data_IF_741136844868
#
_entry.id   IF_741136844868
#
_cell.length_a   1.000
_cell.length_b   1.000
_cell.length_c   1.000
_cell.angle_alpha   90.00
_cell.angle_beta   90.00
_cell.angle_gamma   90.00
#
_symmetry.space_group_name_H-M   'P 1'
#
loop_
_entity.id
_entity.type
_entity.pdbx_description
1 polymer ?
#
# COMPACT_ATOMS: atom_id res chain seq x y z
N UNK A 1 -28.58 -16.73 -11.32
CA UNK A 1 -27.48 -16.49 -9.71
C UNK A 1 -26.13 -15.99 -9.47
N UNK A 2 -25.83 -15.16 -9.18
CA UNK A 2 -24.19 -14.55 -9.34
C UNK A 2 -23.60 -15.41 -8.14
N UNK A 3 -22.58 -16.02 -9.08
CA UNK A 3 -21.91 -17.46 -7.70
C UNK A 3 -20.74 -16.75 -7.21
N UNK A 4 -20.24 -15.79 -7.77
CA UNK A 4 -18.95 -14.36 -7.28
C UNK A 4 -19.79 -13.84 -5.73
N UNK A 5 -20.69 -13.42 -6.13
CA UNK A 5 -20.94 -13.06 -5.09
C UNK A 5 -21.55 -13.82 -3.68
N UNK A 6 -22.42 -15.15 -3.61
CA UNK A 6 -22.00 -15.97 -2.42
C UNK A 6 -20.56 -16.67 -2.20
N UNK A 7 -19.94 -16.89 -3.01
CA UNK A 7 -18.65 -17.00 -2.55
C UNK A 7 -17.51 -16.18 -1.71
N UNK A 8 -17.92 -14.76 -2.28
CA UNK A 8 -17.03 -13.77 -1.55
C UNK A 8 -17.78 -13.63 -0.11
N UNK A 9 -18.75 -13.37 0.17
CA UNK A 9 -19.55 -13.91 0.84
C UNK A 9 -19.32 -14.74 2.24
N UNK A 10 -19.43 -16.01 1.56
CA UNK A 10 -18.94 -17.26 2.09
C UNK A 10 -17.52 -17.07 2.42
N UNK A 11 -16.41 -16.69 2.21
CA UNK A 11 -15.21 -16.26 1.93
C UNK A 11 -14.98 -15.09 2.89
N UNK A 12 -15.44 -14.05 3.18
CA UNK A 12 -15.73 -12.98 3.94
C UNK A 12 -15.66 -13.21 5.43
N UNK A 13 -17.21 -14.21 5.54
CA UNK A 13 -17.50 -15.05 6.78
C UNK A 13 -15.94 -15.95 7.60
N UNK A 14 -15.52 -16.70 6.65
CA UNK A 14 -14.55 -17.71 6.65
C UNK A 14 -13.01 -16.66 7.31
N UNK A 15 -13.00 -15.79 6.95
CA UNK A 15 -11.89 -14.56 6.89
C UNK A 15 -12.27 -13.77 8.58
N UNK A 16 -13.52 -13.49 8.86
CA UNK A 16 -13.96 -13.27 10.05
C UNK A 16 -13.65 -14.11 11.24
N UNK A 17 -14.25 -15.53 10.70
CA UNK A 17 -14.15 -16.72 12.18
C UNK A 17 -12.70 -17.15 12.00
N UNK A 18 -11.73 -16.66 11.64
CA UNK A 18 -9.92 -16.90 11.15
C UNK A 18 -9.72 -15.80 11.56
N UNK A 19 -10.50 -14.40 12.19
CA UNK A 19 -9.59 -13.53 12.93
C UNK A 19 -8.84 -12.60 11.99
N UNK A 20 -9.03 -12.43 10.72
CA UNK A 20 -8.79 -11.24 9.30
C UNK A 20 -9.36 -10.06 9.35
N UNK A 21 -8.62 -9.62 9.62
CA UNK A 21 -8.75 -8.00 8.90
C UNK A 21 -9.76 -8.11 7.53
N UNK A 22 -11.18 -7.40 7.03
CA UNK A 22 -10.56 -7.53 5.70
C UNK A 22 -12.13 -6.25 5.41
N UNK A 23 -12.45 -6.24 3.97
CA UNK A 23 -13.61 -5.33 3.79
C UNK A 23 -14.28 -6.25 2.79
N UNK A 24 -15.68 -6.55 2.65
CA UNK A 24 -16.85 -7.07 1.90
C UNK A 24 -17.78 -6.29 2.06
N UNK A 25 -18.83 -5.53 0.92
CA UNK A 25 -20.14 -5.89 0.80
C UNK A 25 -21.11 -6.54 0.41
N UNK A 26 -21.91 -6.67 1.10
CA UNK A 26 -23.35 -7.76 1.02
C UNK A 26 -23.26 -8.42 -0.68
N UNK A 27 -23.35 -6.83 -1.49
CA UNK A 27 -23.29 -7.20 -2.91
C UNK A 27 -22.46 -7.19 -3.92
N UNK A 28 -21.44 -7.84 -3.23
CA UNK A 28 -19.96 -7.20 -3.93
C UNK A 28 -19.45 -8.50 -4.19
N UNK A 29 -18.79 -9.08 -5.20
CA UNK A 29 -17.94 -10.12 -6.02
C UNK A 29 -16.25 -10.14 -5.38
N UNK A 30 -16.23 -8.70 -4.80
CA UNK A 30 -14.66 -8.65 -4.14
C UNK A 30 -14.73 -7.99 -2.80
N UNK A 31 -13.70 -9.27 -2.68
CA UNK A 31 -13.27 -8.96 -0.94
C UNK A 31 -11.92 -8.42 -0.98
N UNK A 32 -11.88 -7.55 0.10
CA UNK A 32 -10.83 -6.71 -0.29
C UNK A 32 -9.96 -6.43 1.30
N UNK A 33 -8.86 -7.03 1.55
CA UNK A 33 -7.85 -7.97 2.36
C UNK A 33 -6.62 -6.79 2.40
N UNK A 34 -6.41 -6.26 3.30
CA UNK A 34 -4.89 -5.70 4.30
C UNK A 34 -3.75 -6.80 4.50
N UNK A 35 -2.86 -6.69 4.03
CA UNK A 35 -1.88 -7.06 4.95
C UNK A 35 -0.89 -6.62 5.08
N UNK A 36 -0.17 -6.28 6.39
CA UNK A 36 1.23 -5.40 6.87
C UNK A 36 1.38 -6.47 7.94
N UNK A 37 2.83 -6.09 7.82
CA UNK A 37 3.61 -7.34 8.26
C UNK A 37 5.06 -7.38 7.92
N UNK A 38 5.82 -8.11 8.11
CA UNK A 38 7.47 -8.58 8.14
C UNK A 38 7.59 -9.74 6.96
N UNK A 39 7.84 -8.87 5.78
CA UNK A 39 7.62 -9.22 4.67
C UNK A 39 9.49 -8.49 4.22
N UNK A 40 10.07 -9.52 3.32
CA UNK A 40 11.72 -9.01 3.30
C UNK A 40 11.78 -7.76 2.64
N UNK A 41 10.79 -7.46 1.76
CA UNK A 41 10.70 -6.36 0.35
C UNK A 41 9.49 -4.90 0.29
N UNK A 42 8.68 -5.72 1.23
CA UNK A 42 7.50 -4.36 1.72
C UNK A 42 7.07 -4.27 3.14
N UNK A 43 6.40 -3.02 3.21
CA UNK A 43 5.80 -2.69 4.76
C UNK A 43 4.40 -3.88 4.88
N UNK A 44 3.69 -3.55 3.57
CA UNK A 44 1.87 -3.85 3.11
C UNK A 44 1.62 -3.93 1.79
N UNK A 45 0.44 -4.93 1.70
CA UNK A 45 -0.16 -5.30 0.31
C UNK A 45 -1.73 -5.32 0.53
N UNK A 46 -2.03 -4.45 -0.53
CA UNK A 46 -3.83 -4.29 -0.46
C UNK A 46 -3.86 -5.30 -1.67
N UNK A 47 -4.62 -6.55 -1.03
CA UNK A 47 -5.10 -7.59 -2.14
C UNK A 47 -6.72 -7.88 -2.22
N UNK A 48 -6.75 -7.71 -3.30
CA UNK A 48 -8.60 -8.14 -4.01
C UNK A 48 -8.49 -9.53 -4.24
N UNK A 49 -9.84 -9.83 -4.08
CA UNK A 49 -10.25 -11.24 -4.22
C UNK A 49 -11.35 -11.05 -5.05
N UNK A 50 -11.51 -11.05 -6.59
CA UNK A 50 -12.59 -10.81 -7.28
C UNK A 50 -12.91 -12.33 -8.01
N UNK A 51 -14.40 -12.35 -7.32
CA UNK A 51 -14.92 -13.67 -7.37
C UNK A 51 -15.57 -14.02 -9.22
N UNK A 52 -15.70 -14.88 -9.64
CA UNK A 52 -16.18 -15.06 -11.01
C UNK A 52 -17.50 -15.27 -10.92
N UNK A 53 -18.18 -15.00 -11.87
CA UNK A 53 -20.11 -14.80 -12.08
C UNK A 53 -20.68 -16.19 -11.59
N UNK A 54 -19.75 -16.90 -12.63
CA UNK A 54 -20.31 -18.58 -12.98
C UNK A 54 -19.61 -19.46 -11.98
N UNK A 55 -18.96 -18.38 -11.06
CA UNK A 55 -18.16 -19.67 -10.02
C UNK A 55 -16.87 -20.78 -10.24
N UNK A 56 -16.29 -20.35 -11.15
CA UNK A 56 -15.62 -21.64 -11.32
C UNK A 56 -13.79 -20.97 -11.43
N UNK A 57 -13.95 -19.11 -11.46
CA UNK A 57 -12.64 -19.04 -11.22
C UNK A 57 -12.66 -17.27 -10.15
N UNK A 58 -11.49 -17.22 -9.19
CA UNK A 58 -11.38 -16.06 -9.11
C UNK A 58 -9.81 -15.53 -8.41
N UNK A 59 -10.12 -14.32 -9.29
CA UNK A 59 -8.47 -13.69 -9.45
C UNK A 59 -8.28 -12.74 -8.36
N UNK A 60 -6.67 -12.82 -7.91
CA UNK A 60 -6.24 -12.50 -6.54
C UNK A 60 -5.50 -11.22 -7.07
N UNK A 61 -5.45 -9.94 -6.96
CA UNK A 61 -5.38 -8.56 -7.63
C UNK A 61 -4.51 -7.98 -6.37
N UNK A 62 -3.63 -7.44 -6.85
CA UNK A 62 -2.95 -6.14 -5.77
C UNK A 62 -2.72 -4.99 -7.27
N UNK A 63 -3.57 -4.09 -7.51
CA UNK A 63 -3.67 -3.52 -8.44
C UNK A 63 -2.83 -2.08 -8.12
N UNK A 64 -2.62 -1.94 -7.07
CA UNK A 64 -1.76 -0.61 -6.42
C UNK A 64 -0.46 -1.31 -5.64
N UNK A 65 0.04 -1.96 -6.14
CA UNK A 65 1.29 -2.41 -5.31
C UNK A 65 2.80 -1.92 -5.34
N UNK A 66 3.15 -1.12 -6.35
CA UNK A 66 4.09 0.20 -5.80
C UNK A 66 4.08 0.96 -7.45
N UNK A 67 4.48 2.13 -7.18
CA UNK A 67 4.36 3.50 -8.39
C UNK A 67 5.91 3.47 -8.69
N UNK A 68 6.11 3.20 -10.05
CA UNK A 68 7.42 3.36 -10.50
C UNK A 68 7.51 4.80 -11.59
N UNK A 69 8.72 5.81 -10.17
CA UNK A 69 8.78 7.12 -11.36
C UNK A 69 9.22 7.01 -12.90
N UNK A 70 8.65 7.78 -13.34
CA UNK A 70 8.98 7.82 -15.22
C UNK A 70 9.82 7.45 -15.54
N UNK A 71 10.99 7.72 -14.72
CA UNK A 71 13.17 7.09 -15.36
C UNK A 71 13.07 6.34 -15.14
N UNK A 72 12.30 5.14 -14.20
CA UNK A 72 12.31 3.70 -14.20
C UNK A 72 11.43 2.89 -14.78
N UNK A 73 10.23 3.75 -15.45
CA UNK A 73 9.35 2.38 -16.07
C UNK A 73 9.72 1.81 -17.44
N UNK A 74 10.72 1.90 -18.13
CA UNK A 74 11.64 0.91 -19.15
C UNK A 74 11.98 -0.08 -18.49
N UNK A 75 12.35 0.12 -17.13
CA UNK A 75 13.39 -0.92 -16.56
C UNK A 75 12.21 -1.58 -15.85
N UNK A 76 12.01 -0.85 -14.73
CA UNK A 76 10.53 -1.89 -14.40
C UNK A 76 9.43 -2.75 -15.52
N UNK A 77 9.46 -2.44 -16.78
CA UNK A 77 8.70 -3.04 -17.81
C UNK A 77 9.97 -4.47 -17.88
N UNK A 78 10.84 -4.21 -17.86
CA UNK A 78 12.27 -5.11 -18.34
C UNK A 78 12.25 -6.40 -16.66
N UNK A 79 11.94 -5.69 -15.92
CA UNK A 79 12.41 -6.70 -14.66
C UNK A 79 10.62 -7.52 -14.17
N UNK A 80 9.40 -6.62 -14.40
CA UNK A 80 8.37 -7.55 -15.10
C UNK A 80 8.59 -8.83 -16.06
N UNK A 81 9.00 -8.61 -16.96
CA UNK A 81 9.59 -9.70 -17.70
C UNK A 81 10.05 -10.34 -17.04
N UNK A 82 11.27 -10.24 -16.83
CA UNK A 82 11.82 -11.30 -16.00
C UNK A 82 11.37 -12.30 -14.70
N UNK A 83 10.53 -11.34 -14.03
CA UNK A 83 10.04 -12.07 -12.56
C UNK A 83 8.51 -13.04 -13.00
N UNK A 84 7.99 -12.69 -14.25
CA UNK A 84 7.18 -12.98 -15.19
C UNK A 84 7.78 -14.56 -15.60
N UNK A 85 9.15 -14.44 -15.98
CA UNK A 85 9.28 -15.81 -16.62
C UNK A 85 9.88 -16.88 -15.43
N UNK A 86 9.75 -16.52 -14.19
CA UNK A 86 9.99 -17.16 -12.89
C UNK A 86 8.93 -17.42 -12.30
N UNK A 87 8.31 -16.37 -12.11
CA UNK A 87 6.71 -16.92 -11.50
C UNK A 87 5.36 -16.92 -12.67
N UNK A 88 5.41 -17.92 -13.23
CA UNK A 88 4.18 -18.00 -14.20
C UNK A 88 2.62 -18.02 -13.84
N UNK A 89 2.35 -18.28 -12.39
CA UNK A 89 1.09 -18.08 -11.59
C UNK A 89 1.10 -16.66 -11.26
N UNK A 90 1.76 -16.05 -11.17
CA UNK A 90 1.33 -14.19 -10.64
C UNK A 90 1.99 -13.60 -11.58
N UNK A 91 1.16 -12.60 -12.75
CA UNK A 91 1.85 -11.75 -13.38
C UNK A 91 1.88 -10.15 -12.90
N UNK A 92 2.93 -9.90 -13.40
CA UNK A 92 3.68 -8.53 -12.75
C UNK A 92 3.58 -7.44 -14.15
N UNK A 93 2.60 -6.32 -13.79
CA UNK A 93 2.56 -5.25 -15.36
C UNK A 93 2.78 -3.99 -14.65
N UNK A 94 3.44 -3.16 -15.23
CA UNK A 94 3.38 -1.86 -14.74
C UNK A 94 2.47 -0.66 -16.25
N UNK A 95 2.04 -0.14 -15.54
CA UNK A 95 0.69 0.98 -16.44
C UNK A 95 1.83 1.86 -16.76
N UNK A 96 1.20 2.19 -17.77
CA UNK A 96 1.58 3.93 -18.49
C UNK A 96 1.99 5.11 -16.89
N UNK A 97 0.93 4.97 -16.43
CA UNK A 97 1.36 5.58 -15.45
C UNK A 97 1.92 5.37 -14.02
N UNK A 98 2.74 4.56 -14.44
CA UNK A 98 4.18 3.94 -13.56
C UNK A 98 3.34 2.89 -12.59
N UNK A 99 2.11 2.89 -11.98
CA UNK A 99 1.39 1.90 -11.71
C UNK A 99 2.18 0.29 -11.54
N UNK A 100 3.10 -0.19 -10.90
CA UNK A 100 2.65 -1.67 -10.69
C UNK A 100 1.73 -2.36 -10.05
N UNK A 101 1.84 -3.75 -10.78
CA UNK A 101 0.13 -4.23 -10.45
C UNK A 101 0.56 -5.49 -10.62
N UNK A 102 0.19 -6.78 -9.97
CA UNK A 102 -0.14 -7.80 -9.33
C UNK A 102 -1.31 -8.56 -9.84
N UNK A 103 -1.28 -10.08 -10.22
CA UNK A 103 -2.86 -10.89 -10.77
C UNK A 103 -2.18 -12.03 -10.62
N UNK A 104 -3.08 -13.06 -10.27
CA UNK A 104 -2.80 -14.40 -10.21
C UNK A 104 -5.03 -14.81 -10.23
N UNK A 105 -4.82 -15.85 -11.22
CA UNK A 105 -6.05 -16.99 -11.91
C UNK A 105 -6.07 -17.87 -11.07
N UNK A 106 -7.06 -18.31 -10.27
CA UNK A 106 -7.32 -19.15 -9.41
C UNK A 106 -8.10 -19.95 -9.86
N UNK A 107 -8.64 -21.50 -10.30
CA UNK A 107 -9.89 -22.28 -10.79
C UNK A 107 -10.00 -22.48 -9.46
N UNK A 108 -11.13 -22.76 -9.38
CA UNK A 108 -12.72 -23.25 -8.37
C UNK A 108 -13.22 -24.28 -8.59
N UNK A 109 -13.77 -25.02 -7.98
CA UNK A 109 -14.57 -26.07 -8.52
C UNK A 109 -15.78 -25.67 -8.19
N UNK A 110 -17.53 -25.56 -8.45
CA UNK A 110 -18.77 -25.33 -7.67
C UNK A 110 -18.95 -26.77 -6.28
N UNK A 111 -18.04 -27.64 -6.70
CA UNK A 111 -18.55 -28.83 -5.88
C UNK A 111 -17.46 -29.24 -4.98
N UNK A 112 -16.96 -28.23 -4.43
CA UNK A 112 -15.51 -28.10 -3.05
C UNK A 112 -16.63 -28.32 -1.94
N UNK A 113 -16.18 -28.37 -0.66
CA UNK A 113 -16.98 -27.88 0.57
C UNK A 113 -16.10 -26.50 0.66
N UNK A 114 -17.57 -25.99 1.32
CA UNK A 114 -17.26 -24.60 1.73
C UNK A 114 -15.59 -24.81 2.83
N UNK A 115 -15.34 -25.61 3.40
CA UNK A 115 -13.85 -24.98 4.54
C UNK A 115 -12.89 -25.64 3.37
N UNK A 116 -13.13 -26.15 2.08
CA UNK A 116 -12.02 -26.94 1.41
C UNK A 116 -11.42 -25.51 0.26
N UNK A 117 -12.65 -24.91 -0.46
CA UNK A 117 -12.61 -23.74 -1.19
C UNK A 117 -12.49 -22.53 -0.08
N UNK A 118 -12.77 -22.25 0.84
CA UNK A 118 -11.84 -20.87 2.07
C UNK A 118 -11.05 -21.35 1.99
N UNK A 119 -9.79 -22.88 2.58
CA UNK A 119 -9.06 -22.89 3.03
C UNK A 119 -7.91 -22.69 1.18
N UNK A 120 -8.37 -23.31 0.22
CA UNK A 120 -7.31 -23.37 -1.05
C UNK A 120 -7.58 -21.19 -1.33
N UNK A 121 -8.46 -20.99 -1.41
CA UNK A 121 -8.51 -19.62 -1.18
C UNK A 121 -7.51 -18.85 -0.40
N UNK A 122 -7.23 -18.79 0.89
CA UNK A 122 -6.21 -18.41 1.71
C UNK A 122 -4.69 -19.12 1.40
N UNK A 123 -4.99 -20.29 1.16
CA UNK A 123 -3.66 -20.60 0.26
C UNK A 123 -3.17 -20.11 -0.25
N UNK A 124 -3.92 -19.80 -1.53
CA UNK A 124 -3.34 -18.85 -3.07
C UNK A 124 -3.45 -17.76 -2.81
N UNK A 125 -4.16 -16.97 -1.76
CA UNK A 125 -3.88 -15.56 -1.44
C UNK A 125 -2.02 -14.90 -0.82
N UNK A 126 -2.03 -16.28 0.39
CA UNK A 126 -0.91 -16.37 0.81
C UNK A 126 0.16 -16.99 0.26
N UNK A 127 0.01 -17.53 -1.01
CA UNK A 127 1.29 -17.65 -2.07
C UNK A 127 1.52 -16.49 -2.86
N UNK A 128 0.19 -16.28 -3.22
CA UNK A 128 0.56 -14.73 -4.20
C UNK A 128 1.42 -13.48 -3.18
N UNK A 129 0.94 -13.42 -1.96
CA UNK A 129 1.90 -12.72 -1.09
C UNK A 129 3.32 -12.53 -1.08
N UNK A 130 3.56 -14.22 -0.75
CA UNK A 130 5.05 -14.18 -0.64
C UNK A 130 5.88 -14.10 -1.65
N UNK A 131 5.09 -14.58 -3.10
CA UNK A 131 5.67 -14.38 -4.74
C UNK A 131 5.99 -12.47 -4.62
N UNK A 132 5.08 -11.81 -4.42
CA UNK A 132 4.71 -10.01 -4.53
C UNK A 132 6.34 -9.87 -3.67
N UNK A 133 6.32 -10.38 -2.54
CA UNK A 133 7.71 -10.24 -1.46
C UNK A 133 9.03 -10.40 -2.25
N UNK A 134 8.88 -11.99 -2.44
CA UNK A 134 10.59 -12.16 -3.12
C UNK A 134 10.79 -11.32 -4.65
N UNK A 135 9.48 -11.16 -5.53
CA UNK A 135 9.78 -10.97 -6.45
C UNK A 135 9.87 -8.80 -6.74
N UNK A 136 9.32 -8.41 -5.10
CA UNK A 136 9.68 -6.94 -5.22
C UNK A 136 11.21 -6.32 -4.88
N UNK A 137 12.03 -7.97 -4.33
CA UNK A 137 13.12 -7.24 -3.95
C UNK A 137 14.00 -7.21 -4.94
N UNK A 138 13.54 -8.26 -5.73
CA UNK A 138 14.76 -8.61 -7.31
C UNK A 138 14.15 -7.33 -8.06
N UNK A 139 12.98 -6.55 -7.96
CA UNK A 139 12.31 -5.64 -8.70
C UNK A 139 13.52 -4.25 -8.20
N UNK A 140 13.83 -4.19 -7.02
CA UNK A 140 14.35 -3.00 -6.73
C UNK A 140 15.85 -3.29 -7.04
N UNK A 141 16.01 -4.61 -7.03
CA UNK A 141 17.38 -4.89 -7.28
C UNK A 141 17.98 -4.16 -9.04
N UNK A 142 16.67 -4.32 -10.03
CA UNK A 142 16.82 -4.20 -11.19
C UNK A 142 16.69 -2.59 -11.79
N UNK A 143 16.07 -1.97 -10.57
CA UNK A 143 15.83 -0.16 -10.92
C UNK A 143 17.05 0.26 -10.29
N UNK A 144 17.49 -0.32 -9.20
CA UNK A 144 18.60 0.41 -8.74
C UNK A 144 20.23 0.02 -9.38
N UNK A 145 20.11 -0.65 -9.74
CA UNK A 145 21.31 -0.83 -11.18
C UNK A 145 21.24 -0.20 -11.97
N UNK A 146 20.36 0.50 -12.88
CA UNK A 146 20.57 1.29 -13.65
C UNK A 146 19.95 2.31 -13.40
N UNK A 147 19.82 3.21 -12.08
CA UNK A 147 20.56 4.81 -11.55
C UNK A 147 21.90 5.03 -11.29
N UNK A 148 22.36 3.77 -11.33
CA UNK A 148 23.92 3.86 -11.23
C UNK A 148 24.46 4.01 -12.36
N UNK A 149 24.14 3.32 -13.09
CA UNK A 149 24.84 3.54 -14.79
C UNK A 149 24.46 4.83 -15.63
N UNK A 150 24.16 5.57 -14.98
CA UNK A 150 23.64 7.06 -15.36
C UNK A 150 23.87 8.32 -15.25
N UNK A 151 25.52 8.14 -13.80
CA UNK A 151 26.19 9.52 -13.55
C UNK A 151 27.17 9.46 -14.98
N UNK A 152 26.87 10.59 -16.08
CA UNK A 152 27.48 11.28 -16.50
C UNK A 152 27.26 12.82 -15.94
N UNK A 153 28.22 13.05 -15.30
CA UNK A 153 28.22 14.50 -14.81
C UNK A 153 27.99 15.72 -15.93
N UNK A 154 26.72 16.34 -15.85
CA UNK A 154 27.45 17.70 -15.56
C UNK A 154 26.57 18.69 -15.01
N UNK A 155 27.16 19.87 -13.67
CA UNK A 155 26.73 20.50 -13.00
C UNK A 155 25.97 21.78 -13.13
N UNK A 156 24.66 21.73 -13.42
CA UNK A 156 23.98 23.11 -13.48
C UNK A 156 22.36 22.85 -13.69
N UNK A 157 21.73 22.99 -12.87
CA UNK A 157 20.39 23.33 -12.83
C UNK A 157 19.59 23.26 -11.42
N UNK A 158 19.31 24.65 -11.10
CA UNK A 158 18.45 24.52 -9.53
C UNK A 158 16.78 24.70 -10.46
N UNK A 159 15.95 23.55 -9.64
CA UNK A 159 14.13 23.66 -10.13
C UNK A 159 14.14 23.30 -9.17
N UNK A 160 13.23 23.75 -8.19
CA UNK A 160 11.75 24.76 -8.16
C UNK A 160 10.63 23.70 -7.58
N UNK A 161 10.41 23.10 -6.88
CA UNK A 161 8.96 23.45 -6.35
C UNK A 161 8.28 21.71 -6.37
N UNK A 162 7.91 20.63 -6.20
CA UNK A 162 7.27 19.80 -6.36
C UNK A 162 5.74 19.97 -5.42
N UNK A 163 4.78 20.06 -6.20
CA UNK A 163 3.90 19.84 -5.54
C UNK A 163 3.72 18.54 -5.46
N UNK A 164 3.21 17.18 -3.79
CA UNK A 164 3.22 16.38 -3.45
C UNK A 164 2.17 15.77 -3.97
N UNK A 165 1.94 14.97 -4.97
CA UNK A 165 0.84 14.10 -4.49
C UNK A 165 0.63 12.82 -3.62
N UNK A 166 -0.38 12.93 -2.98
CA UNK A 166 -0.89 12.23 -2.21
C UNK A 166 -0.44 10.97 -1.56
N UNK A 167 0.81 11.03 -0.98
CA UNK A 167 1.22 10.08 -0.27
C UNK A 167 0.33 9.68 0.98
N UNK A 168 -0.24 8.57 1.02
CA UNK A 168 -1.09 7.79 2.02
C UNK A 168 -0.52 6.94 2.99
N UNK A 169 -0.18 6.68 4.70
CA UNK A 169 0.22 6.08 5.68
C UNK A 169 -0.78 5.33 7.06
N UNK A 170 -0.24 4.82 7.59
CA UNK A 170 -1.27 4.78 8.84
C UNK A 170 -0.37 4.74 10.21
N UNK A 171 -1.00 5.79 11.10
CA UNK A 171 -0.73 6.14 12.42
C UNK A 171 -1.95 5.45 13.42
N UNK A 172 -0.99 5.41 14.93
CA UNK A 172 -1.71 5.39 15.86
C UNK A 172 -2.51 6.23 16.74
N UNK A 173 -3.59 5.91 16.78
CA UNK A 173 -4.62 7.20 17.42
C UNK A 173 -4.26 6.98 19.24
N UNK A 174 -4.84 7.63 19.78
CA UNK A 174 -4.91 8.10 21.23
C UNK A 174 -5.42 6.65 21.94
N UNK A 175 -6.27 6.18 21.22
CA UNK A 175 -7.11 4.87 21.58
C UNK A 175 -6.52 3.71 21.15
N UNK A 176 -5.14 3.98 20.22
CA UNK A 176 -3.82 2.42 20.13
C UNK A 176 -4.65 2.29 19.00
N UNK A 177 -5.65 2.37 18.11
CA UNK A 177 -5.92 2.03 16.73
C UNK A 177 -5.30 3.00 15.62
N UNK A 178 -5.45 2.09 14.52
CA UNK A 178 -4.73 2.37 13.16
C UNK A 178 -5.41 3.35 12.18
N UNK A 179 -5.18 4.38 12.22
CA UNK A 179 -6.26 5.28 11.28
C UNK A 179 -5.08 5.50 9.58
N UNK A 180 -5.84 5.72 9.21
CA UNK A 180 -5.17 5.42 7.38
C UNK A 180 -5.26 7.02 7.28
N UNK A 181 -3.88 7.79 7.16
CA UNK A 181 -3.62 9.19 6.88
C UNK A 181 -3.49 9.85 5.50
N UNK A 182 -3.46 10.60 4.82
CA UNK A 182 -3.07 11.16 3.63
C UNK A 182 -2.21 12.03 4.32
N UNK A 183 -0.76 12.31 3.80
CA UNK A 183 0.13 12.84 4.17
C UNK A 183 0.01 14.44 2.87
N UNK A 184 -0.04 15.57 3.65
CA UNK A 184 -0.55 16.53 2.79
C UNK A 184 1.02 17.10 2.54
N UNK A 185 1.80 17.03 3.26
CA UNK A 185 3.21 17.71 3.57
C UNK A 185 4.58 16.98 4.33
N UNK A 186 5.56 17.04 3.50
CA UNK A 186 6.62 15.92 4.52
C UNK A 186 7.75 17.18 4.41
N UNK A 187 8.79 17.42 5.73
CA UNK A 187 9.70 18.00 5.54
C UNK A 187 11.00 18.14 6.82
N UNK A 188 12.08 18.10 6.31
CA UNK A 188 13.00 17.68 7.41
C UNK A 188 13.95 19.06 8.03
N UNK A 189 13.65 19.37 9.17
CA UNK A 189 14.43 20.55 10.41
C UNK A 189 15.45 20.11 11.03
N UNK A 190 16.41 20.49 11.33
CA UNK A 190 17.70 19.65 12.45
C UNK A 190 17.65 18.73 12.72
N UNK A 191 17.39 17.63 11.49
CA UNK A 191 17.93 15.85 11.38
C UNK A 191 16.51 15.68 11.97
N UNK A 192 14.99 16.58 12.16
CA UNK A 192 13.95 15.59 12.67
C UNK A 192 12.80 16.21 11.55
N UNK A 193 12.20 14.97 11.29
CA UNK A 193 11.23 14.75 10.08
C UNK A 193 9.91 15.02 10.25
N UNK A 194 9.69 16.16 10.10
CA UNK A 194 7.91 16.98 10.30
C UNK A 194 6.98 15.98 9.17
N UNK A 195 5.87 15.83 9.37
CA UNK A 195 4.96 15.44 8.66
C UNK A 195 3.56 15.85 8.60
N UNK A 196 2.94 16.68 8.04
CA UNK A 196 1.58 17.36 8.05
C UNK A 196 0.62 16.52 7.09
N UNK A 197 -0.63 15.57 7.93
CA UNK A 197 -1.44 15.21 7.38
C UNK A 197 -3.19 14.90 7.91
N UNK A 198 -3.89 14.54 7.27
CA UNK A 198 -5.73 14.29 6.99
C UNK A 198 -5.96 12.72 7.80
N UNK A 199 -6.42 12.66 8.74
CA UNK A 199 -7.20 11.24 8.49
C UNK A 199 -8.29 11.32 7.68
N UNK A 200 -9.18 12.25 6.89
CA UNK A 200 -9.49 12.38 6.20
C UNK A 200 -10.78 12.57 6.68
N UNK A 201 -11.38 12.89 8.44
CA UNK A 201 -12.44 12.97 8.78
C UNK A 201 -12.77 14.73 8.71
N UNK A 202 -13.75 15.35 9.08
CA UNK A 202 -14.46 17.13 9.36
C UNK A 202 -14.30 17.35 10.73
N UNK A 203 -14.35 18.74 10.46
CA UNK A 203 -14.75 19.25 12.14
C UNK A 203 -16.13 19.83 11.89
N UNK A 204 -16.74 20.50 12.49
CA UNK A 204 -18.05 20.45 12.94
C UNK A 204 -18.35 21.72 12.07
N UNK A 205 -17.80 22.63 11.33
CA UNK A 205 -17.59 23.56 10.41
C UNK A 205 -17.65 23.05 8.54
N UNK A 206 -17.32 21.44 8.42
CA UNK A 206 -17.02 20.65 7.59
C UNK A 206 -15.89 20.93 6.84
N UNK A 207 -15.15 21.57 7.44
CA UNK A 207 -13.74 21.67 7.18
C UNK A 207 -12.71 20.50 7.00
N UNK A 208 -12.07 19.54 6.60
CA UNK A 208 -10.98 18.54 6.90
C UNK A 208 -10.62 18.92 7.99
N UNK A 209 -9.88 17.59 8.81
CA UNK A 209 -8.89 18.30 10.01
C UNK A 209 -7.85 17.62 9.76
N UNK A 210 -6.79 18.66 10.01
CA UNK A 210 -4.98 18.34 9.57
C UNK A 210 -4.55 18.65 10.64
N UNK A 211 -3.41 17.73 10.39
CA UNK A 211 -2.59 17.03 11.92
C UNK A 211 -1.54 17.46 11.96
N UNK A 212 -0.10 17.26 12.64
CA UNK A 212 0.61 17.67 12.68
C UNK A 212 1.62 16.86 13.52
N UNK A 213 2.68 16.41 13.04
CA UNK A 213 3.68 15.18 14.01
C UNK A 213 5.59 15.11 13.48
N UNK A 214 6.02 15.02 14.44
CA UNK A 214 7.52 14.57 14.49
C UNK A 214 7.58 13.07 13.88
N UNK A 215 7.60 12.57 12.80
CA UNK A 215 8.09 11.51 12.49
C UNK A 215 9.39 11.01 12.92
N UNK A 216 9.09 10.15 13.63
CA UNK A 216 10.57 9.05 14.27
C UNK A 216 10.79 8.41 13.20
N UNK A 217 12.61 8.31 13.19
CA UNK A 217 13.13 8.03 11.96
C UNK A 217 13.16 6.12 12.09
N UNK A 218 13.06 5.08 13.41
CA UNK A 218 12.67 4.41 13.70
C UNK A 218 10.79 3.79 14.15
N UNK A 219 10.39 3.12 13.37
CA UNK A 219 9.00 2.75 13.09
C UNK A 219 8.68 2.13 14.60
N UNK A 220 7.48 2.53 15.28
CA UNK A 220 7.49 1.92 16.49
C UNK A 220 6.55 0.42 16.08
N UNK A 221 6.82 -0.55 17.29
CA UNK A 221 5.98 -1.99 17.28
C UNK A 221 4.73 -1.29 18.21
N UNK A 222 3.73 -1.72 17.90
CA UNK A 222 2.59 -1.45 18.51
C UNK A 222 2.10 -2.70 19.15
N UNK A 223 2.27 -2.66 20.46
CA UNK A 223 2.07 -3.93 21.39
C UNK A 223 0.39 -4.61 20.87
N UNK A 224 0.26 -5.85 21.26
CA UNK A 224 -0.94 -6.35 21.02
C UNK A 224 -1.01 -6.51 19.58
N UNK A 225 -1.19 -6.11 18.58
CA UNK A 225 -0.97 -6.48 17.21
C UNK A 225 0.26 -7.05 16.37
N UNK A 226 1.28 -6.84 16.95
CA UNK A 226 2.42 -7.12 16.11
C UNK A 226 2.54 -6.16 14.64
N UNK A 227 2.22 -5.20 14.40
CA UNK A 227 2.62 -4.55 13.80
C UNK A 227 3.62 -3.03 14.25
N UNK A 228 4.58 -2.77 13.09
CA UNK A 228 5.30 -1.16 13.23
C UNK A 228 4.53 0.02 12.51
N UNK A 229 3.97 0.77 12.96
CA UNK A 229 3.73 2.30 12.66
C UNK A 229 4.69 3.50 12.94
N UNK A 230 3.97 4.21 11.55
CA UNK A 230 5.11 5.72 11.87
C UNK A 230 4.93 5.98 12.95
N UNK A 231 5.74 6.29 14.12
CA UNK A 231 6.43 6.74 14.97
C UNK A 231 5.84 8.17 14.97
N UNK A 232 4.52 8.51 15.69
CA UNK A 232 4.50 9.96 15.18
C UNK A 232 4.11 10.23 17.17
N UNK A 233 5.53 11.34 17.23
CA UNK A 233 5.36 12.72 18.14
C UNK A 233 4.57 13.56 18.39
N UNK A 234 3.83 14.16 19.20
CA UNK A 234 3.03 15.39 19.40
C UNK A 234 4.39 16.78 19.23
N UNK A 235 3.89 17.47 18.72
CA UNK A 235 4.91 18.46 18.72
C UNK A 235 4.33 19.58 19.94
N UNK A 236 5.27 19.42 21.01
CA UNK A 236 4.70 20.09 22.18
C UNK A 236 5.20 21.59 22.31
N UNK A 237 6.39 21.99 21.60
CA UNK A 237 7.18 23.36 21.41
C UNK A 237 6.88 24.40 20.31
N UNK A 238 6.28 25.55 20.77
CA UNK A 238 5.98 26.42 20.14
C UNK A 238 6.33 26.99 19.23
N UNK A 239 8.22 27.27 18.89
CA UNK A 239 8.81 27.11 17.28
C UNK A 239 8.60 25.87 16.79
N UNK A 240 8.61 25.05 16.64
CA UNK A 240 8.18 23.69 15.92
C UNK A 240 6.91 24.18 15.28
N UNK A 241 6.35 24.15 15.73
CA UNK A 241 4.64 24.55 15.37
C UNK A 241 4.74 25.95 14.46
N UNK A 242 5.65 26.85 14.85
CA UNK A 242 6.16 27.86 14.00
C UNK A 242 6.42 27.71 12.69
N UNK A 243 7.25 26.61 12.65
CA UNK A 243 7.79 25.84 11.53
C UNK A 243 7.22 25.44 10.61
N UNK A 244 5.48 24.68 11.10
CA UNK A 244 4.87 23.73 10.40
C UNK A 244 3.98 24.78 9.67
N UNK A 245 3.69 26.00 10.22
CA UNK A 245 2.83 27.17 9.95
C UNK A 245 3.41 27.76 8.98
N UNK A 246 4.84 28.02 9.01
CA UNK A 246 5.73 28.20 7.69
C UNK A 246 5.78 27.84 6.56
N UNK A 247 6.18 26.09 6.97
CA UNK A 247 5.78 25.16 5.76
C UNK A 247 4.61 25.35 5.27
N UNK A 248 3.64 25.55 5.82
CA UNK A 248 2.18 25.12 5.38
C UNK A 248 2.12 26.76 4.37
N UNK A 249 2.25 28.07 4.69
CA UNK A 249 2.33 28.94 4.01
C UNK A 249 3.36 29.24 2.95
N UNK A 250 4.26 28.07 2.58
CA UNK A 250 4.78 28.48 1.30
C UNK A 250 4.02 27.23 0.73
N UNK A 251 3.20 26.71 1.06
CA UNK A 251 2.35 25.59 0.23
C UNK A 251 1.02 26.77 -0.58
N UNK A 252 0.60 27.25 0.09
CA UNK A 252 -0.20 28.53 0.17
C UNK A 252 -0.06 29.57 -0.68
N UNK A 253 1.15 29.85 -1.06
CA UNK A 253 1.46 31.23 -1.33
C UNK A 253 1.33 31.34 -3.02
N UNK A 254 0.47 32.41 -3.22
CA UNK A 254 0.68 33.46 -4.39
C UNK A 254 1.51 34.81 -3.36
#
# INVERSE_FOLDING_TARGET
MNYGIAIAALFSAYLETNGYKHRHDEDSDIVVIGFVGNYESFDGITVLMKFGDDGEDVQIQAPDFAVVPEAGRAQAMFACNKVNERYRWVKFAVSEGGQLRLTSDIPIEATMSDNDLCGLLLTSMRRFIRVADHAYGMFCEYVDMSMANDVETDPEQETEDGQNEGLSFYAVNDEGESVECEAILTFEHEGRNFIVYTDNTTNRDGSTRVYASICKDEPETVQDCGFVALGLMPITDKADWELVEQALDSLSGD
#
